data_IF_197895924783
#
_entry.id   IF_197895924783
#
_cell.length_a   1.000
_cell.length_b   1.000
_cell.length_c   1.000
_cell.angle_alpha   90.00
_cell.angle_beta   90.00
_cell.angle_gamma   90.00
#
_symmetry.space_group_name_H-M   'P 1'
#
loop_
_entity.id
_entity.type
_entity.pdbx_description
1 polymer ?
#
# COMPACT_ATOMS: atom_id res chain seq x y z
N UNK A 1 17.58 -18.02 37.92
CA UNK A 1 18.83 -17.09 37.44
C UNK A 1 18.21 -15.95 37.62
N UNK A 2 18.20 -14.94 38.01
CA UNK A 2 17.56 -13.62 37.71
C UNK A 2 18.23 -12.92 36.26
N UNK A 3 18.58 -13.53 35.21
CA UNK A 3 18.91 -12.82 33.90
C UNK A 3 17.67 -13.73 33.22
N UNK A 4 17.16 -14.97 33.50
CA UNK A 4 15.91 -15.64 32.73
C UNK A 4 14.94 -14.60 32.91
N UNK A 5 15.03 -14.16 33.92
CA UNK A 5 13.59 -13.20 34.27
C UNK A 5 13.47 -12.05 33.31
N UNK A 6 14.76 -11.28 33.43
CA UNK A 6 15.13 -10.21 32.66
C UNK A 6 15.22 -10.43 30.85
N UNK A 7 15.64 -11.89 30.48
CA UNK A 7 14.99 -12.06 29.48
C UNK A 7 13.64 -12.24 28.93
N UNK A 8 13.15 -12.97 29.60
CA UNK A 8 11.68 -12.86 29.85
C UNK A 8 10.89 -11.91 30.00
N UNK A 9 11.39 -10.82 30.55
CA UNK A 9 10.68 -9.30 30.88
C UNK A 9 10.64 -8.75 29.33
N UNK A 10 12.48 -8.69 28.65
CA UNK A 10 12.46 -7.82 27.07
C UNK A 10 11.50 -8.74 26.15
N UNK A 11 11.47 -10.03 26.11
CA UNK A 11 10.79 -11.08 25.48
C UNK A 11 9.10 -10.52 25.20
N UNK A 12 8.51 -10.44 26.13
CA UNK A 12 6.80 -9.79 26.93
C UNK A 12 6.86 -8.07 26.33
N UNK A 13 7.96 -7.56 26.58
CA UNK A 13 8.58 -5.84 26.49
C UNK A 13 8.19 -5.61 24.75
N UNK A 14 8.84 -6.79 24.08
CA UNK A 14 9.12 -6.88 22.46
C UNK A 14 7.74 -7.30 22.08
N UNK A 15 7.09 -8.16 22.47
CA UNK A 15 5.63 -8.81 21.73
C UNK A 15 4.64 -7.57 22.23
N UNK A 16 4.78 -6.54 23.55
CA UNK A 16 3.76 -5.76 23.28
C UNK A 16 3.67 -4.07 22.45
N UNK A 17 5.13 -4.54 22.01
CA UNK A 17 5.40 -3.34 21.04
C UNK A 17 4.84 -3.36 19.72
N UNK A 18 5.14 -5.50 19.49
CA UNK A 18 4.48 -5.35 18.10
C UNK A 18 2.88 -5.31 17.90
N UNK A 19 2.18 -5.53 18.93
CA UNK A 19 0.71 -5.54 18.68
C UNK A 19 0.12 -3.84 18.45
N UNK A 20 0.70 -2.97 18.48
CA UNK A 20 0.47 -1.60 18.04
C UNK A 20 0.95 -0.62 16.80
N UNK A 21 1.85 -1.55 16.20
CA UNK A 21 1.43 -1.52 14.28
C UNK A 21 0.24 -2.11 13.43
N UNK A 22 -0.24 -1.15 13.54
CA UNK A 22 -1.74 -1.07 12.21
C UNK A 22 -0.87 -0.57 11.30
N UNK A 23 -0.79 -1.39 10.44
CA UNK A 23 -0.84 -0.91 8.92
C UNK A 23 -1.50 0.76 8.79
N UNK A 24 -0.98 1.46 7.95
CA UNK A 24 -1.81 2.95 7.61
C UNK A 24 -2.50 1.99 6.62
N UNK A 25 -4.06 2.93 6.75
CA UNK A 25 -4.91 2.86 5.72
C UNK A 25 -4.76 2.84 4.02
N UNK A 26 -4.74 1.60 3.59
CA UNK A 26 -4.56 1.47 1.91
C UNK A 26 -4.94 2.94 1.44
N UNK A 27 -4.54 3.49 0.05
CA UNK A 27 -5.00 4.36 -0.86
C UNK A 27 -6.70 3.60 -1.56
N UNK A 28 -7.54 4.53 -2.01
CA UNK A 28 -8.39 3.89 -2.39
C UNK A 28 -8.84 5.16 -3.48
N UNK A 29 -8.68 4.99 -4.76
CA UNK A 29 -8.94 5.97 -6.07
C UNK A 29 -9.69 5.60 -6.80
N UNK A 30 -10.93 6.20 -6.58
CA UNK A 30 -11.65 5.60 -7.71
C UNK A 30 -11.95 6.69 -9.05
N UNK A 31 -11.74 5.93 -9.98
CA UNK A 31 -11.32 6.62 -11.63
C UNK A 31 -12.75 6.59 -12.37
N UNK A 32 -13.04 7.47 -13.17
CA UNK A 32 -13.68 7.18 -14.81
C UNK A 32 -13.41 7.46 -15.72
N UNK A 33 -13.05 6.95 -16.97
CA UNK A 33 -12.53 7.89 -18.21
C UNK A 33 -13.40 7.64 -19.01
N UNK A 34 -13.74 9.01 -19.76
CA UNK A 34 -14.98 9.17 -20.12
C UNK A 34 -14.51 8.40 -22.00
N UNK A 35 -13.16 8.55 -22.24
CA UNK A 35 -13.28 7.86 -24.13
C UNK A 35 -12.55 6.29 -23.82
N UNK A 36 -12.20 5.82 -22.72
CA UNK A 36 -11.52 4.31 -22.82
C UNK A 36 -12.33 3.76 -21.64
N UNK A 37 -12.30 2.63 -21.96
CA UNK A 37 -13.08 1.30 -21.57
C UNK A 37 -12.56 0.04 -21.52
N UNK A 38 -12.59 -1.07 -20.89
CA UNK A 38 -12.28 -2.41 -21.04
C UNK A 38 -10.76 -2.54 -21.04
N UNK A 39 -9.44 -1.23 -20.79
CA UNK A 39 -8.33 -0.94 -20.67
C UNK A 39 -7.68 -1.25 -19.57
N UNK A 40 -6.50 -1.91 -19.56
CA UNK A 40 -5.62 -1.69 -18.43
C UNK A 40 -4.76 -0.03 -18.28
N UNK A 41 -5.02 -0.03 -16.83
CA UNK A 41 -4.78 1.30 -17.15
C UNK A 41 -3.53 1.46 -15.71
N UNK A 42 -2.50 2.01 -15.71
CA UNK A 42 -0.80 2.26 -14.99
C UNK A 42 -1.44 3.03 -13.89
N UNK A 43 -1.20 3.50 -12.98
CA UNK A 43 -1.06 3.89 -11.96
C UNK A 43 0.35 4.55 -11.77
N UNK A 44 0.89 5.57 -12.15
CA UNK A 44 2.27 6.07 -11.92
C UNK A 44 3.08 7.25 -11.03
N UNK A 45 3.97 6.91 -10.29
CA UNK A 45 4.75 8.26 -9.85
C UNK A 45 5.94 8.50 -10.69
N UNK A 46 6.39 9.85 -10.40
CA UNK A 46 7.49 10.24 -11.06
C UNK A 46 8.36 11.14 -10.47
N UNK A 47 9.57 10.90 -10.03
CA UNK A 47 10.77 10.84 -9.82
C UNK A 47 12.25 11.44 -10.10
N UNK A 48 12.27 12.64 -9.28
CA UNK A 48 13.27 13.55 -9.90
C UNK A 48 13.16 14.38 -11.01
N UNK A 49 14.23 15.35 -11.13
CA UNK A 49 14.67 16.08 -12.45
C UNK A 49 14.45 15.66 -13.84
N UNK A 50 15.11 14.07 -14.17
CA UNK A 50 14.95 13.78 -15.25
C UNK A 50 13.58 12.87 -15.16
N UNK A 51 12.78 12.76 -14.62
CA UNK A 51 11.49 12.57 -15.05
C UNK A 51 11.20 10.35 -15.00
N UNK A 52 11.60 10.03 -14.32
CA UNK A 52 11.62 8.61 -14.68
C UNK A 52 10.33 8.07 -13.80
N UNK A 53 9.62 7.15 -14.76
CA UNK A 53 8.34 6.98 -14.55
C UNK A 53 8.40 5.53 -13.78
N UNK A 54 7.47 5.33 -12.69
CA UNK A 54 7.82 3.96 -12.58
C UNK A 54 6.28 3.94 -11.88
N UNK A 55 5.81 2.37 -12.23
CA UNK A 55 4.54 1.80 -12.61
C UNK A 55 3.84 1.70 -10.43
N UNK A 56 3.18 1.94 -9.82
CA UNK A 56 2.75 1.86 -8.41
C UNK A 56 1.78 0.95 -8.44
N UNK A 57 1.17 0.86 -9.52
CA UNK A 57 -0.39 0.14 -9.63
C UNK A 57 -0.89 0.07 -11.22
N UNK A 58 -2.01 -0.94 -11.19
CA UNK A 58 -2.75 -0.96 -12.14
C UNK A 58 -4.26 -1.42 -11.98
N UNK A 59 -5.08 -0.95 -13.05
CA UNK A 59 -6.48 -1.54 -12.69
C UNK A 59 -7.15 -1.33 -14.42
N UNK A 60 -7.94 -3.07 -14.28
CA UNK A 60 -8.41 -3.20 -15.75
C UNK A 60 -10.20 -2.47 -15.17
N UNK A 61 -10.75 -1.08 -16.62
CA UNK A 61 -11.66 -0.48 -17.22
C UNK A 61 -12.82 -1.63 -16.83
N UNK A 62 -14.11 -0.91 -16.10
CA UNK A 62 -14.95 -1.63 -17.16
C UNK A 62 -15.85 -0.99 -18.18
N UNK A 63 -17.02 -1.82 -18.84
CA UNK A 63 -17.62 -1.18 -19.64
C UNK A 63 -17.95 0.12 -19.88
N UNK A 64 -18.51 0.66 -18.19
CA UNK A 64 -18.56 2.31 -18.41
C UNK A 64 -17.66 2.92 -18.40
N UNK A 65 -15.81 2.64 -18.20
CA UNK A 65 -14.79 3.13 -18.20
C UNK A 65 -14.27 3.85 -16.91
N UNK A 66 -15.06 2.64 -15.63
CA UNK A 66 -14.55 2.63 -14.44
C UNK A 66 -13.97 1.85 -13.65
N UNK A 67 -12.51 2.55 -12.91
CA UNK A 67 -11.74 1.62 -12.12
C UNK A 67 -11.58 1.73 -10.61
N UNK A 68 -11.06 1.19 -9.92
CA UNK A 68 -10.64 1.42 -8.37
C UNK A 68 -8.90 1.13 -8.35
N UNK A 69 -7.87 1.92 -8.04
CA UNK A 69 -6.41 1.81 -7.63
C UNK A 69 -6.89 1.58 -6.02
N UNK A 70 -6.33 0.21 -5.31
CA UNK A 70 -6.37 -0.02 -4.52
C UNK A 70 -4.91 -0.51 -3.61
N UNK A 71 -4.54 -0.38 -2.72
CA UNK A 71 -3.25 -1.33 -2.14
C UNK A 71 -3.80 -1.74 -0.67
#
# INVERSE_FOLDING_TARGET
SKNMQKQLFSVCLFLVISFGLQAKDGYNIKVKFQDVTDSLVYLCHYFGKNQTVFKDDSVVLNKKGEGIFQS
#
